data_IF_650928210318
#
_entry.id   IF_650928210318
#
_cell.length_a   1.000
_cell.length_b   1.000
_cell.length_c   1.000
_cell.angle_alpha   90.00
_cell.angle_beta   90.00
_cell.angle_gamma   90.00
#
_symmetry.space_group_name_H-M   'P 1'
#
loop_
_entity.id
_entity.type
_entity.pdbx_description
1 polymer ?
#
# COMPACT_ATOMS: atom_id res chain seq x y z
N UNK A 1 -10.85 43.74 -43.26
CA UNK A 1 -10.66 42.83 -43.84
C UNK A 1 -9.24 41.99 -43.33
N UNK A 2 -9.35 41.13 -42.56
CA UNK A 2 -8.93 39.90 -42.00
C UNK A 2 -7.85 39.67 -42.30
N UNK A 3 -7.83 38.96 -41.21
CA UNK A 3 -7.49 37.61 -40.79
C UNK A 3 -5.75 36.78 -41.23
N UNK A 4 -5.18 35.99 -41.33
CA UNK A 4 -5.37 35.07 -39.83
C UNK A 4 -3.64 34.56 -39.59
N UNK A 5 -3.98 34.68 -38.11
CA UNK A 5 -2.71 33.73 -37.54
C UNK A 5 -2.98 32.56 -36.86
N UNK A 6 -2.74 31.83 -37.35
CA UNK A 6 -3.03 30.21 -36.56
C UNK A 6 -2.52 29.94 -34.97
N UNK A 7 -3.70 29.40 -34.13
CA UNK A 7 -3.38 29.14 -33.40
C UNK A 7 -3.09 27.71 -32.83
N UNK A 8 -1.86 27.02 -32.83
CA UNK A 8 -1.49 25.68 -32.90
C UNK A 8 -1.70 25.25 -31.49
N UNK A 9 -2.72 24.62 -31.01
CA UNK A 9 -3.10 24.40 -29.48
C UNK A 9 -2.80 23.08 -29.37
N UNK A 10 -1.63 22.73 -29.15
CA UNK A 10 -1.15 21.48 -28.27
C UNK A 10 -1.20 21.12 -27.12
N UNK A 11 -2.81 20.36 -26.92
CA UNK A 11 -2.81 19.98 -25.47
C UNK A 11 -1.37 18.87 -25.27
N UNK A 12 -0.99 18.85 -24.49
CA UNK A 12 -0.20 18.22 -23.35
C UNK A 12 -1.60 17.06 -23.29
N UNK A 13 -1.47 16.20 -23.70
CA UNK A 13 -1.98 14.68 -22.95
C UNK A 13 -1.17 14.64 -21.49
N UNK A 14 -1.75 14.03 -20.14
CA UNK A 14 -1.67 13.47 -19.08
C UNK A 14 -1.47 12.35 -19.33
N UNK A 15 -0.17 11.71 -18.94
CA UNK A 15 0.22 9.98 -19.32
C UNK A 15 -1.01 9.26 -18.91
N UNK A 16 -1.68 8.07 -19.53
CA UNK A 16 -2.33 7.57 -18.92
C UNK A 16 -1.38 6.06 -18.86
N UNK A 17 -1.59 5.73 -17.55
CA UNK A 17 -0.81 4.68 -17.08
C UNK A 17 -0.98 3.29 -18.15
N UNK A 18 0.20 2.67 -18.33
CA UNK A 18 0.26 1.62 -18.99
C UNK A 18 -1.01 0.68 -18.17
N UNK A 19 -1.88 -0.39 -19.08
CA UNK A 19 -3.08 -0.59 -18.21
C UNK A 19 -2.60 -2.03 -17.64
N UNK A 20 -2.80 -1.55 -15.98
CA UNK A 20 -2.50 -2.76 -15.16
C UNK A 20 -1.20 -2.67 -14.09
N UNK A 21 -0.31 -1.39 -14.41
CA UNK A 21 1.03 -1.30 -13.15
C UNK A 21 0.24 0.14 -12.59
N UNK A 22 0.15 -0.12 -11.34
CA UNK A 22 -0.42 0.72 -10.49
C UNK A 22 0.71 1.36 -9.77
N UNK A 23 1.97 0.82 -9.64
CA UNK A 23 3.44 1.06 -8.81
C UNK A 23 4.13 2.05 -9.47
N UNK A 24 3.45 2.23 -11.04
CA UNK A 24 4.94 2.82 -11.63
C UNK A 24 4.68 4.39 -11.86
N UNK A 25 5.80 5.15 -11.62
CA UNK A 25 5.69 6.62 -12.32
C UNK A 25 6.26 7.19 -13.26
N UNK A 26 6.37 8.27 -13.93
CA UNK A 26 7.34 8.54 -15.19
C UNK A 26 8.32 9.52 -14.62
N UNK A 27 7.95 9.95 -13.05
CA UNK A 27 8.62 10.95 -12.24
C UNK A 27 8.24 10.75 -11.05
N UNK A 28 9.28 11.13 -9.58
CA UNK A 28 8.85 11.22 -8.61
C UNK A 28 7.66 12.58 -8.03
N UNK A 29 6.74 12.04 -7.66
CA UNK A 29 6.57 13.44 -6.65
C UNK A 29 7.13 14.73 -6.05
N UNK A 30 7.27 15.94 -6.43
CA UNK A 30 7.30 16.92 -5.85
C UNK A 30 7.49 16.84 -4.18
N UNK A 31 8.68 17.39 -3.49
CA UNK A 31 8.84 17.42 -2.06
C UNK A 31 9.25 16.10 -1.42
N UNK A 32 9.49 15.27 -1.79
CA UNK A 32 10.20 13.79 -2.01
C UNK A 32 11.91 14.04 -1.09
N UNK A 33 12.15 13.53 0.05
CA UNK A 33 13.70 13.35 0.77
C UNK A 33 14.42 12.03 0.09
N UNK A 34 15.42 12.55 -0.44
CA UNK A 34 16.46 11.31 -0.40
C UNK A 34 17.12 11.11 0.28
N UNK A 35 16.78 9.46 0.40
CA UNK A 35 17.84 8.84 1.59
C UNK A 35 18.50 7.29 1.03
N UNK A 36 19.13 6.74 1.89
CA UNK A 36 19.78 5.84 1.82
C UNK A 36 19.07 4.73 2.60
N UNK A 37 18.95 3.51 2.04
CA UNK A 37 18.59 2.22 2.94
C UNK A 37 19.43 1.84 3.54
N UNK A 38 19.32 0.82 4.83
CA UNK A 38 19.84 0.56 5.93
C UNK A 38 19.81 -0.79 5.93
N UNK A 39 18.46 -1.07 6.08
CA UNK A 39 17.91 -2.31 6.32
C UNK A 39 16.77 -2.91 6.43
N UNK A 40 16.21 -4.30 5.61
CA UNK A 40 15.00 -3.85 5.19
C UNK A 40 14.61 -5.25 6.38
N UNK A 41 13.10 -4.74 7.47
CA UNK A 41 13.23 -5.61 8.25
C UNK A 41 11.77 -6.47 7.63
N UNK A 42 10.62 -6.56 7.09
CA UNK A 42 9.66 -6.67 6.69
C UNK A 42 9.07 -6.04 5.48
N UNK A 43 7.70 -6.72 4.84
CA UNK A 43 7.33 -6.42 3.73
C UNK A 43 6.88 -4.72 3.99
N UNK A 44 6.81 -4.57 5.25
CA UNK A 44 6.11 -2.77 5.81
C UNK A 44 7.00 -1.69 6.37
N UNK A 45 7.91 -2.59 6.60
CA UNK A 45 9.06 -1.94 7.24
C UNK A 45 10.50 -1.83 7.08
N UNK A 46 11.40 -0.52 7.05
CA UNK A 46 12.56 -0.92 6.82
C UNK A 46 13.46 0.23 7.66
N UNK A 47 14.64 0.63 7.63
CA UNK A 47 15.61 2.01 7.89
C UNK A 47 16.39 2.57 6.80
N UNK A 48 16.30 3.84 7.00
CA UNK A 48 17.13 4.40 6.30
C UNK A 48 18.52 4.17 6.80
N UNK A 49 19.96 5.13 6.34
CA UNK A 49 21.38 5.59 6.93
C UNK A 49 21.04 6.70 7.61
N UNK A 50 20.35 7.77 6.99
CA UNK A 50 19.96 9.27 7.89
C UNK A 50 19.06 9.14 9.18
N UNK A 51 19.08 9.88 9.84
CA UNK A 51 18.64 10.50 10.88
C UNK A 51 18.47 9.46 12.11
N UNK A 52 19.70 9.20 12.24
CA UNK A 52 20.03 8.23 13.27
C UNK A 52 19.27 6.67 13.05
N UNK A 53 19.70 6.17 11.85
CA UNK A 53 19.16 4.59 11.34
C UNK A 53 17.68 4.73 11.88
N UNK A 54 16.53 5.78 10.90
CA UNK A 54 15.33 5.94 11.43
C UNK A 54 14.63 4.70 10.94
N UNK A 55 13.33 4.25 11.63
CA UNK A 55 12.65 3.25 11.36
C UNK A 55 11.87 3.73 10.11
N UNK A 56 11.72 3.53 9.37
CA UNK A 56 10.46 3.93 8.09
C UNK A 56 9.53 2.70 7.76
N UNK A 57 8.09 3.15 8.22
CA UNK A 57 6.69 2.48 7.91
C UNK A 57 5.86 2.56 6.87
N UNK A 58 5.80 1.93 6.25
CA UNK A 58 4.71 1.87 4.54
C UNK A 58 3.52 2.14 4.71
N UNK A 59 3.14 3.56 4.90
CA UNK A 59 2.14 3.99 4.69
C UNK A 59 0.67 3.01 4.01
N UNK A 60 -0.59 2.70 4.63
CA UNK A 60 -1.36 1.98 3.60
C UNK A 60 -0.80 0.48 3.34
N UNK A 61 0.25 0.08 4.25
CA UNK A 61 0.63 -1.31 3.84
C UNK A 61 0.76 -2.07 5.31
N UNK A 62 -0.07 -3.80 5.09
CA UNK A 62 0.10 -4.46 6.67
C UNK A 62 0.92 -5.49 5.58
N UNK A 63 2.07 -6.03 6.04
CA UNK A 63 2.61 -7.35 5.38
C UNK A 63 2.51 -8.24 6.46
N UNK A 64 2.79 -9.10 6.09
CA UNK A 64 2.42 -10.24 6.96
C UNK A 64 4.28 -10.27 7.66
N UNK A 65 4.34 -10.47 9.07
CA UNK A 65 4.71 -10.88 10.16
C UNK A 65 6.24 -11.42 10.38
N UNK A 66 7.25 -11.39 9.98
CA UNK A 66 8.07 -12.08 9.69
C UNK A 66 8.65 -13.72 10.69
N UNK A 67 8.79 -12.30 12.53
CA UNK A 67 8.75 -12.86 13.82
C UNK A 67 7.17 -13.70 14.29
N UNK A 68 6.38 -13.55 13.62
CA UNK A 68 5.49 -14.62 14.04
C UNK A 68 5.15 -16.03 12.69
N UNK A 69 6.05 -15.79 12.10
CA UNK A 69 6.05 -16.55 10.66
C UNK A 69 4.92 -17.00 9.86
N UNK A 70 4.35 -15.88 9.49
CA UNK A 70 2.98 -15.82 8.91
C UNK A 70 3.44 -16.70 7.27
N UNK A 71 2.32 -16.77 6.52
CA UNK A 71 2.22 -17.20 5.45
C UNK A 71 2.50 -16.01 4.39
N UNK A 72 3.82 -16.43 3.88
CA UNK A 72 4.22 -15.17 2.75
C UNK A 72 5.15 -14.06 3.17
N UNK A 73 5.41 -13.89 4.77
CA UNK A 73 6.24 -13.06 5.38
C UNK A 73 7.28 -13.06 5.11
N UNK A 74 8.39 -14.21 4.50
CA UNK A 74 9.31 -14.05 4.11
C UNK A 74 9.45 -13.74 2.11
N UNK A 75 8.59 -13.78 1.77
CA UNK A 75 8.12 -13.71 0.56
C UNK A 75 8.38 -12.12 0.18
N UNK A 76 7.28 -11.43 1.02
CA UNK A 76 6.96 -10.29 1.15
C UNK A 76 8.58 -9.49 1.70
N UNK A 77 9.23 -9.56 2.29
CA UNK A 77 10.13 -8.86 2.74
C UNK A 77 11.26 -9.38 1.57
N UNK A 78 11.44 -10.21 1.14
CA UNK A 78 12.30 -10.57 0.15
C UNK A 78 12.00 -9.33 -1.17
N UNK A 79 10.66 -9.65 -1.48
CA UNK A 79 10.11 -8.28 -2.62
C UNK A 79 10.76 -7.22 -2.15
N UNK A 80 10.36 -6.61 -0.73
CA UNK A 80 10.71 -5.26 -0.41
C UNK A 80 12.29 -5.32 -0.23
N UNK A 81 13.25 -5.92 -0.10
CA UNK A 81 14.62 -6.47 0.02
C UNK A 81 15.15 -5.82 -1.35
N UNK A 82 14.55 -6.37 -2.39
CA UNK A 82 15.17 -6.96 -3.91
C UNK A 82 14.41 -5.38 -4.55
N UNK A 83 13.70 -4.52 -4.17
CA UNK A 83 13.30 -3.40 -4.69
C UNK A 83 14.56 -2.30 -3.69
N UNK A 84 14.60 -2.50 -2.73
CA UNK A 84 15.32 -1.42 -2.09
C UNK A 84 16.48 -2.21 -1.31
N UNK A 85 17.19 -2.48 -1.82
CA UNK A 85 18.52 -3.15 -1.62
C UNK A 85 19.58 -2.49 -0.62
N UNK A 86 20.17 -2.96 0.11
CA UNK A 86 20.85 -2.32 1.71
C UNK A 86 22.45 -1.26 0.69
N UNK A 87 22.38 -0.28 0.85
CA UNK A 87 22.91 0.97 0.74
C UNK A 87 22.67 1.81 -0.95
N UNK A 88 21.17 1.22 -1.64
CA UNK A 88 20.86 1.77 -2.51
C UNK A 88 19.90 3.09 -1.81
N UNK A 89 19.96 4.31 -3.03
CA UNK A 89 18.99 5.79 -2.63
C UNK A 89 17.36 5.05 -3.20
N UNK A 90 16.71 5.91 -2.29
CA UNK A 90 15.06 6.01 -2.15
C UNK A 90 14.70 7.12 -1.97
N UNK A 91 13.48 7.19 -2.19
CA UNK A 91 13.38 8.84 -1.76
C UNK A 91 11.77 8.02 -0.86
N UNK A 92 12.10 8.72 0.12
CA UNK A 92 10.46 9.27 0.84
C UNK A 92 9.01 10.40 0.69
N UNK A 93 8.35 10.23 0.54
CA UNK A 93 7.34 11.48 0.32
C UNK A 93 6.47 11.07 1.70
N UNK A 94 6.13 12.04 2.70
CA UNK A 94 5.28 12.14 3.83
C UNK A 94 4.08 12.49 3.42
N UNK A 95 3.42 12.14 4.12
CA UNK A 95 1.78 11.80 4.25
C UNK A 95 0.92 12.32 5.51
N UNK A 96 0.39 13.69 6.05
CA UNK A 96 0.40 14.04 7.14
C UNK A 96 1.59 13.93 8.32
N UNK A 97 1.01 13.38 9.34
CA UNK A 97 1.71 13.09 10.57
C UNK A 97 3.04 12.30 10.47
N UNK A 98 4.15 12.76 10.68
CA UNK A 98 5.54 11.98 10.42
C UNK A 98 5.49 10.81 11.05
N UNK A 99 5.09 10.47 12.05
CA UNK A 99 5.46 9.75 13.14
C UNK A 99 4.32 9.03 13.86
N UNK A 100 4.05 8.00 14.01
CA UNK A 100 3.46 6.76 14.92
C UNK A 100 3.62 6.68 16.27
N UNK A 101 2.96 6.38 16.62
CA UNK A 101 2.70 5.82 18.51
C UNK A 101 3.81 5.54 19.27
N UNK A 102 4.83 4.56 18.14
CA UNK A 102 6.19 3.72 17.89
C UNK A 102 7.16 4.68 17.18
N UNK A 103 7.57 5.95 17.15
CA UNK A 103 8.16 6.76 17.13
C UNK A 103 8.61 5.98 15.35
N UNK A 104 7.72 5.35 14.70
CA UNK A 104 8.35 4.96 13.07
C UNK A 104 8.17 6.47 12.15
N UNK A 105 8.97 6.61 11.34
CA UNK A 105 8.73 7.71 10.38
C UNK A 105 7.27 7.02 9.41
N UNK A 106 6.59 7.65 9.21
CA UNK A 106 5.56 7.30 7.90
C UNK A 106 5.87 7.72 6.71
N UNK A 107 5.90 6.89 5.53
CA UNK A 107 6.47 7.55 4.24
C UNK A 107 5.47 6.90 2.98
N UNK A 108 6.01 7.07 2.23
CA UNK A 108 5.76 6.57 0.86
C UNK A 108 7.35 6.61 0.67
N UNK A 109 7.08 5.06 -0.29
CA UNK A 109 8.67 5.02 -0.64
C UNK A 109 8.71 4.75 -2.34
N UNK A 110 9.81 5.48 -2.51
CA UNK A 110 10.20 5.65 -3.94
C UNK A 110 11.35 4.82 -4.13
N UNK A 111 11.55 4.21 -5.30
CA UNK A 111 12.57 3.26 -5.86
C UNK A 111 12.99 3.74 -7.64
N UNK A 112 13.97 3.73 -8.09
CA UNK A 112 14.16 3.98 -9.07
C UNK A 112 13.46 2.28 -10.17
N UNK A 113 13.32 2.31 -11.52
CA UNK A 113 12.79 1.66 -11.80
C UNK A 113 13.86 0.82 -12.45
N UNK A 114 13.78 -0.41 -12.03
CA UNK A 114 15.51 -1.48 -12.70
C UNK A 114 15.04 -1.60 -13.77
N UNK A 115 14.13 -1.67 -14.73
CA UNK A 115 13.71 -1.57 -16.02
C UNK A 115 14.34 -0.79 -17.15
N UNK A 116 14.19 0.81 -16.85
CA UNK A 116 14.58 1.72 -17.44
C UNK A 116 14.76 2.91 -16.81
N UNK A 117 13.85 3.66 -17.13
CA UNK A 117 13.54 5.37 -16.93
C UNK A 117 11.96 5.15 -16.08
N UNK A 118 12.39 6.24 -15.32
CA UNK A 118 10.67 5.92 -13.73
C UNK A 118 11.33 5.35 -12.61
N UNK A 119 10.14 5.50 -12.01
CA UNK A 119 10.19 4.86 -10.48
C UNK A 119 9.39 3.82 -10.28
N UNK A 120 9.15 3.36 -8.71
CA UNK A 120 8.42 2.56 -8.34
C UNK A 120 7.73 2.98 -7.31
N UNK A 121 7.05 3.20 -6.87
CA UNK A 121 6.09 2.94 -5.44
C UNK A 121 5.70 2.14 -4.62
N UNK A 122 7.50 1.54 -3.79
CA UNK A 122 7.09 0.72 -3.14
C UNK A 122 6.35 -0.06 -2.62
N UNK A 123 5.34 0.89 -1.35
CA UNK A 123 4.03 0.73 -0.80
C UNK A 123 2.63 -0.19 -2.04
N UNK A 124 2.85 0.78 -3.06
CA UNK A 124 2.01 -0.04 -4.45
C UNK A 124 2.51 -1.04 -4.91
N UNK A 125 3.57 -1.12 -5.48
CA UNK A 125 3.96 -2.53 -5.97
C UNK A 125 3.84 -3.63 -4.79
N UNK A 126 4.11 -3.80 -3.32
CA UNK A 126 3.77 -4.74 -2.51
C UNK A 126 2.36 -5.14 -2.52
N UNK A 127 1.78 -4.12 -2.44
CA UNK A 127 0.16 -4.49 -2.32
C UNK A 127 -0.56 -4.97 -3.72
N UNK A 128 0.35 -4.40 -5.30
CA UNK A 128 -0.17 -5.07 -5.95
C UNK A 128 0.50 -6.49 -6.91
N UNK A 129 1.32 -6.76 -5.60
CA UNK A 129 2.06 -8.58 -6.13
C UNK A 129 1.19 -9.36 -4.73
N UNK A 130 0.02 -8.71 -3.97
CA UNK A 130 -0.10 -9.23 -2.89
C UNK A 130 0.35 -9.87 -1.85
N UNK A 131 1.47 -9.19 -1.74
CA UNK A 131 2.62 -9.74 -0.70
C UNK A 131 1.91 -9.03 0.92
N UNK A 132 0.82 -8.13 0.56
CA UNK A 132 0.72 -7.41 1.69
C UNK A 132 -0.81 -7.03 1.40
N UNK A 133 -1.57 -6.95 3.14
CA UNK A 133 -2.99 -6.26 3.06
C UNK A 133 -2.98 -4.37 2.82
N UNK A 134 -3.73 -3.69 2.40
CA UNK A 134 -4.24 -2.66 2.40
C UNK A 134 -4.47 -2.24 3.78
N UNK A 135 -3.47 -1.30 4.68
CA UNK A 135 -4.25 -1.01 5.62
C UNK A 135 -4.29 0.73 5.83
N UNK A 136 -5.33 1.12 6.93
CA UNK A 136 -6.01 2.40 7.06
C UNK A 136 -6.45 2.27 8.56
N UNK A 137 -5.62 2.36 9.57
CA UNK A 137 -5.87 2.51 10.85
C UNK A 137 -7.10 3.77 10.94
N UNK A 138 -8.68 3.44 11.76
CA UNK A 138 -9.67 4.50 12.43
C UNK A 138 -9.89 5.28 11.32
N UNK A 139 -9.68 6.73 11.30
CA UNK A 139 -9.93 7.35 10.20
C UNK A 139 -8.98 8.45 9.75
N UNK A 140 -7.41 7.15 9.41
CA UNK A 140 -6.55 7.91 8.88
C UNK A 140 -6.33 8.05 7.45
N UNK A 141 -6.39 9.45 7.24
CA UNK A 141 -6.65 9.66 5.92
C UNK A 141 -5.22 9.25 4.96
N UNK A 142 -5.24 8.23 3.81
CA UNK A 142 -4.46 7.62 3.11
C UNK A 142 -4.30 8.49 1.81
N UNK A 143 -3.48 9.36 1.65
CA UNK A 143 -3.54 10.26 0.45
C UNK A 143 -3.87 9.56 -1.12
N UNK A 144 -3.06 8.01 -1.00
CA UNK A 144 -2.95 7.26 -1.95
C UNK A 144 -4.21 5.88 -2.11
N UNK A 145 -4.71 5.99 -1.39
CA UNK A 145 -6.01 5.16 -0.78
C UNK A 145 -6.60 4.49 -2.18
N UNK A 146 -6.84 4.97 -2.93
CA UNK A 146 -7.57 4.64 -4.24
C UNK A 146 -6.71 3.37 -4.99
N UNK A 147 -5.63 4.04 -5.48
CA UNK A 147 -4.60 3.53 -6.37
C UNK A 147 -4.08 2.07 -5.58
N UNK A 148 -3.99 2.28 -4.32
CA UNK A 148 -3.35 0.86 -3.54
C UNK A 148 -4.44 0.15 -3.23
N UNK A 149 -5.69 0.37 -3.34
CA UNK A 149 -7.02 -0.82 -3.47
C UNK A 149 -7.47 -1.07 -4.65
N UNK A 150 -7.11 -0.09 -5.76
CA UNK A 150 -7.33 -0.85 -7.20
C UNK A 150 -6.09 -2.06 -7.45
N UNK A 151 -4.60 -1.91 -6.88
CA UNK A 151 -3.34 -2.58 -6.97
C UNK A 151 -3.89 -3.96 -6.29
N UNK A 152 -4.38 -3.71 -4.85
CA UNK A 152 -4.75 -4.70 -4.12
C UNK A 152 -6.17 -5.60 -4.90
N UNK A 153 -6.45 -4.93 -5.41
CA UNK A 153 -8.31 -5.50 -6.43
C UNK A 153 -7.60 -6.27 -7.48
N UNK A 154 -6.18 -5.85 -8.11
CA UNK A 154 -5.52 -6.74 -9.39
C UNK A 154 -5.14 -7.88 -8.53
N UNK A 155 -4.39 -7.98 -7.48
CA UNK A 155 -3.51 -9.12 -7.05
C UNK A 155 -4.56 -10.24 -6.53
N UNK A 156 -5.92 -9.91 -5.55
CA UNK A 156 -7.21 -10.49 -5.53
C UNK A 156 -7.75 -11.26 -6.41
N UNK A 157 -7.67 -10.30 -7.77
CA UNK A 157 -8.21 -11.32 -9.17
C UNK A 157 -7.71 -12.44 -9.33
N UNK A 158 -6.00 -12.21 -9.48
CA UNK A 158 -5.02 -12.87 -9.84
C UNK A 158 -5.30 -14.40 -8.72
N UNK A 159 -5.43 -14.10 -7.62
CA UNK A 159 -5.22 -15.13 -6.69
C UNK A 159 -3.60 -14.93 -6.34
N UNK A 160 -2.99 -14.20 -6.42
CA UNK A 160 -1.59 -14.24 -6.27
C UNK A 160 -1.60 -13.71 -4.78
N UNK A 161 -0.39 -14.47 -4.14
CA UNK A 161 0.11 -14.60 -2.97
C UNK A 161 -0.78 -14.95 -1.61
N UNK A 162 -0.97 -13.83 -0.59
CA UNK A 162 -1.88 -14.16 0.43
C UNK A 162 -3.01 -14.15 -0.09
N UNK A 163 -3.54 -14.39 -1.18
CA UNK A 163 -4.98 -14.33 -1.66
C UNK A 163 -5.03 -15.69 -2.00
N UNK A 164 -4.23 -16.48 -2.11
CA UNK A 164 -3.92 -17.50 -2.83
C UNK A 164 -5.00 -18.83 -2.45
N UNK A 165 -5.18 -18.77 -1.12
CA UNK A 165 -5.83 -19.73 -0.25
C UNK A 165 -6.71 -19.21 0.14
N UNK A 166 -7.49 -18.15 0.09
CA UNK A 166 -8.01 -16.60 1.02
C UNK A 166 -9.70 -16.76 0.21
N UNK A 167 -10.76 -17.23 1.07
CA UNK A 167 -11.88 -17.52 0.74
C UNK A 167 -12.95 -16.12 0.63
N UNK A 168 -12.75 -15.27 -0.46
CA UNK A 168 -13.07 -13.95 -0.84
C UNK A 168 -14.84 -13.78 -0.54
N UNK A 169 -15.49 -15.47 -1.14
CA UNK A 169 -16.91 -14.99 -0.78
C UNK A 169 -17.25 -15.33 0.36
N UNK A 170 -16.51 -15.90 1.77
CA UNK A 170 -16.64 -16.02 2.76
C UNK A 170 -17.83 -14.42 3.62
N UNK A 171 -18.66 -14.78 4.10
CA UNK A 171 -19.01 -13.82 5.25
C UNK A 171 -18.86 -13.10 6.01
N UNK A 172 -18.47 -11.84 5.76
CA UNK A 172 -18.31 -11.30 7.16
C UNK A 172 -19.57 -9.81 7.58
N UNK A 173 -19.05 -9.54 8.81
CA UNK A 173 -19.78 -7.98 9.19
C UNK A 173 -18.74 -6.86 9.22
N UNK A 174 -19.12 -6.21 9.15
CA UNK A 174 -18.31 -4.53 9.56
C UNK A 174 -19.84 -3.77 9.72
N UNK A 175 -18.98 -2.61 10.79
CA UNK A 175 -19.40 -1.31 11.32
C UNK A 175 -19.87 -0.25 10.66
N UNK A 176 -20.64 0.56 10.34
CA UNK A 176 -20.60 1.55 9.43
C UNK A 176 -19.46 2.49 9.68
N UNK A 177 -19.19 2.99 10.88
CA UNK A 177 -17.54 3.88 11.00
C UNK A 177 -16.87 2.92 11.52
N UNK A 178 -16.38 1.68 11.16
CA UNK A 178 -15.53 0.95 11.33
C UNK A 178 -14.43 1.16 10.10
N UNK A 179 -12.97 0.66 10.71
CA UNK A 179 -11.89 0.71 9.80
C UNK A 179 -11.54 -1.14 9.21
N UNK A 180 -12.14 -1.63 10.33
CA UNK A 180 -12.38 -3.30 9.96
C UNK A 180 -13.58 -3.77 9.86
N UNK A 181 -13.17 -5.01 8.81
CA UNK A 181 -14.67 -6.46 9.37
C UNK A 181 -13.94 -7.44 10.17
N UNK A 182 -15.28 -8.23 10.34
CA UNK A 182 -14.99 -9.36 11.73
C UNK A 182 -15.77 -10.23 11.59
N UNK A 183 -15.82 -11.47 11.99
CA UNK A 183 -16.83 -12.55 11.92
C UNK A 183 -17.95 -12.24 12.96
N UNK A 184 -19.00 -12.65 12.46
CA UNK A 184 -20.34 -12.26 13.11
C UNK A 184 -20.45 -12.78 14.53
N UNK A 185 -19.68 -13.38 15.35
CA UNK A 185 -19.55 -13.39 16.53
C UNK A 185 -18.39 -12.82 17.31
N UNK A 186 -17.83 -11.60 16.94
CA UNK A 186 -16.88 -11.19 17.25
C UNK A 186 -17.45 -10.53 18.60
N UNK A 187 -16.64 -10.27 19.63
CA UNK A 187 -17.23 -9.71 20.46
C UNK A 187 -16.90 -7.73 20.98
N UNK A 188 -15.90 -7.52 19.43
CA UNK A 188 -15.55 -5.88 19.34
C UNK A 188 -16.77 -5.54 18.64
N UNK A 189 -17.61 -6.31 18.47
CA UNK A 189 -19.03 -5.67 17.59
C UNK A 189 -20.46 -6.31 17.90
N UNK A 190 -20.12 -7.17 19.10
CA UNK A 190 -21.23 -7.62 19.88
C UNK A 190 -22.91 -6.85 19.79
N UNK A 191 -22.43 -5.42 20.31
CA UNK A 191 -23.33 -4.47 20.44
C UNK A 191 -23.47 -3.41 19.42
N UNK A 192 -23.01 -4.00 18.56
CA UNK A 192 -23.06 -2.66 17.22
C UNK A 192 -23.81 -3.23 16.02
N UNK A 193 -24.51 -1.83 15.30
CA UNK A 193 -25.31 -2.02 14.19
C UNK A 193 -23.83 -2.85 13.09
N UNK A 194 -24.33 -4.13 12.46
CA UNK A 194 -23.40 -4.71 11.44
C UNK A 194 -24.21 -4.67 10.18
N UNK A 195 -23.15 -4.53 9.21
CA UNK A 195 -23.63 -4.77 7.74
C UNK A 195 -23.16 -6.63 7.64
N UNK A 196 -23.44 -6.82 6.29
CA UNK A 196 -23.07 -8.77 5.82
C UNK A 196 -22.26 -8.23 4.56
N UNK A 197 -20.94 -8.24 3.97
CA UNK A 197 -20.49 -8.27 2.95
C UNK A 197 -20.12 -9.73 2.77
N UNK A 198 -19.44 -9.89 1.85
CA UNK A 198 -18.01 -10.88 1.37
C UNK A 198 -16.58 -9.93 1.85
N UNK A 199 -15.49 -10.79 1.93
CA UNK A 199 -14.11 -10.61 1.91
C UNK A 199 -13.80 -10.07 1.13
N UNK A 200 -13.98 -9.92 0.16
CA UNK A 200 -13.58 -9.51 -1.34
C UNK A 200 -14.35 -8.32 -1.35
N UNK A 201 -15.23 -8.05 -0.79
CA UNK A 201 -16.06 -6.67 -0.91
C UNK A 201 -15.61 -5.83 0.32
N UNK A 202 -15.47 -6.80 1.77
CA UNK A 202 -14.80 -5.53 2.57
C UNK A 202 -13.28 -5.19 2.34
N UNK A 203 -12.55 -6.14 1.36
CA UNK A 203 -11.05 -5.40 1.69
C UNK A 203 -11.37 -3.91 -0.01
N UNK A 204 -12.21 -4.28 -0.76
CA UNK A 204 -13.23 -3.52 -1.82
C UNK A 204 -13.13 -2.12 -1.34
N UNK A 205 -14.09 -2.17 -0.04
CA UNK A 205 -14.19 -0.98 0.90
C UNK A 205 -13.18 -0.38 1.60
N UNK A 206 -11.88 -1.15 1.57
CA UNK A 206 -10.34 -0.98 2.28
C UNK A 206 -10.22 -1.17 3.46
N UNK A 207 -11.28 -2.02 4.43
CA UNK A 207 -11.40 -2.53 5.39
C UNK A 207 -10.15 -3.31 5.82
N UNK A 208 -9.70 -3.28 7.08
CA UNK A 208 -8.84 -4.30 7.44
C UNK A 208 -9.66 -5.80 8.50
N UNK A 209 -8.80 -6.56 8.19
CA UNK A 209 -9.58 -7.54 8.82
C UNK A 209 -9.06 -7.68 10.57
N UNK A 210 -10.42 -7.76 11.47
CA UNK A 210 -9.83 -7.66 13.09
C UNK A 210 -8.84 -8.32 13.11
N UNK A 211 -8.15 -7.84 14.06
CA UNK A 211 -7.29 -8.57 14.58
C UNK A 211 -7.49 -9.23 15.93
N UNK A 212 -8.55 -9.41 16.19
CA UNK A 212 -9.02 -10.24 17.43
C UNK A 212 -9.79 -11.31 17.26
N UNK A 213 -10.24 -11.13 16.30
CA UNK A 213 -11.69 -12.29 15.51
C UNK A 213 -11.13 -12.59 14.34
N UNK A 214 -9.68 -13.00 13.86
CA UNK A 214 -9.16 -12.82 12.81
C UNK A 214 -10.13 -13.77 11.54
N UNK A 215 -11.07 -13.25 10.71
CA UNK A 215 -11.80 -13.48 10.19
C UNK A 215 -11.24 -14.17 8.94
N UNK A 216 -10.28 -13.82 8.90
CA UNK A 216 -9.80 -14.40 7.67
C UNK A 216 -8.36 -15.15 7.88
#
# INVERSE_FOLDING_TARGET
>A
MGGLCSKDTTAKKKGEGREGTYSFLDALPSGVEKVTVDHVYDGDTLTIQEHNKTRVRLIGVDAPELKEKEPYAVESANFVKQLCPKGSPMWLEYDGERTDRYDRCLAYVYVQNRAGAGYLCVNVAVLEEGLANYYAPGNTNVSKRDIMLKASKVARSKKANIWKSMDLNKKVVHTRNGSAFHSANCEDVRNAKTTTVSVGEAFDLGLNPCRNCKPV
#
